data_IF_359631106441
#
_entry.id   IF_359631106441
#
_cell.length_a   1.000
_cell.length_b   1.000
_cell.length_c   1.000
_cell.angle_alpha   90.00
_cell.angle_beta   90.00
_cell.angle_gamma   90.00
#
_symmetry.space_group_name_H-M   'P 1'
#
loop_
_entity.id
_entity.type
_entity.pdbx_description
1 polymer ?
2 non-polymer ?
3 non-polymer ?
4 non-polymer ?
5 non-polymer ?
6 water ?
#
# COMPACT_ATOMS: atom_id res chain seq x y z
N UNK A 3 -11.39 -3.63 21.05
CA UNK A 3 -11.91 -2.30 20.76
C UNK A 3 -11.09 -1.57 19.72
N UNK A 4 -11.73 -1.23 18.58
CA UNK A 4 -11.07 -0.53 17.47
C UNK A 4 -10.96 0.98 17.70
N UNK A 5 -9.80 1.55 17.33
CA UNK A 5 -9.52 2.98 17.39
C UNK A 5 -8.62 3.37 16.21
N UNK A 6 -8.99 4.45 15.51
CA UNK A 6 -8.21 4.94 14.37
C UNK A 6 -6.91 5.61 14.83
N UNK A 7 -6.83 6.01 16.12
CA UNK A 7 -5.65 6.67 16.71
C UNK A 7 -4.76 5.70 17.50
N UNK A 8 -4.94 4.39 17.29
CA UNK A 8 -4.18 3.33 17.95
C UNK A 8 -3.87 2.21 16.94
N UNK A 9 -2.80 1.45 17.19
CA UNK A 9 -2.48 0.30 16.34
C UNK A 9 -3.37 -0.86 16.78
N UNK A 10 -4.12 -1.43 15.84
CA UNK A 10 -5.08 -2.51 16.10
C UNK A 10 -4.53 -3.84 15.62
N UNK A 11 -4.73 -4.93 16.41
CA UNK A 11 -4.27 -6.26 16.00
C UNK A 11 -5.11 -6.78 14.83
N UNK A 12 -4.71 -7.90 14.19
CA UNK A 12 -5.46 -8.43 13.04
C UNK A 12 -6.91 -8.77 13.38
N UNK A 13 -7.19 -9.37 14.56
CA UNK A 13 -8.55 -9.72 14.96
C UNK A 13 -9.44 -8.46 14.97
N UNK A 14 -8.89 -7.33 15.45
CA UNK A 14 -9.58 -6.04 15.52
C UNK A 14 -9.76 -5.45 14.11
N UNK A 15 -8.71 -5.48 13.25
CA UNK A 15 -8.78 -4.97 11.87
C UNK A 15 -9.82 -5.77 11.07
N UNK A 16 -9.77 -7.12 11.15
CA UNK A 16 -10.70 -8.02 10.46
C UNK A 16 -12.14 -7.71 10.86
N UNK A 17 -12.41 -7.58 12.18
CA UNK A 17 -13.72 -7.23 12.72
C UNK A 17 -14.16 -5.85 12.21
N UNK A 18 -13.19 -4.90 12.11
CA UNK A 18 -13.43 -3.55 11.61
C UNK A 18 -13.82 -3.57 10.12
N UNK A 19 -13.16 -4.40 9.28
CA UNK A 19 -13.50 -4.50 7.85
C UNK A 19 -14.96 -4.90 7.65
N UNK A 20 -15.46 -5.79 8.52
CA UNK A 20 -16.84 -6.27 8.49
C UNK A 20 -17.81 -5.17 9.00
N UNK A 21 -17.47 -4.53 10.14
CA UNK A 21 -18.30 -3.49 10.76
C UNK A 21 -18.40 -2.20 9.92
N UNK A 22 -17.28 -1.73 9.35
CA UNK A 22 -17.24 -0.50 8.53
C UNK A 22 -18.04 -0.69 7.22
N UNK A 23 -18.08 -1.93 6.69
CA UNK A 23 -18.84 -2.27 5.47
C UNK A 23 -20.34 -2.25 5.79
N UNK A 24 -20.76 -2.90 6.90
CA UNK A 24 -22.16 -2.96 7.33
C UNK A 24 -22.71 -1.59 7.74
N UNK A 25 -21.86 -0.75 8.36
CA UNK A 25 -22.25 0.61 8.77
C UNK A 25 -22.35 1.57 7.60
N UNK A 26 -21.64 1.27 6.49
CA UNK A 26 -21.63 2.12 5.29
C UNK A 26 -21.90 1.27 4.02
N UNK A 27 -23.10 0.66 3.87
CA UNK A 27 -23.34 -0.21 2.70
C UNK A 27 -23.44 0.51 1.35
N UNK A 28 -23.72 1.82 1.35
CA UNK A 28 -23.83 2.59 0.11
C UNK A 28 -22.50 3.19 -0.33
N UNK A 29 -21.42 2.99 0.46
CA UNK A 29 -20.07 3.46 0.15
C UNK A 29 -19.00 2.36 0.16
N UNK A 30 -19.24 1.25 0.91
CA UNK A 30 -18.25 0.18 1.04
C UNK A 30 -18.83 -1.22 0.80
N UNK A 31 -18.06 -2.07 0.09
CA UNK A 31 -18.34 -3.49 -0.12
C UNK A 31 -17.04 -4.23 0.20
N UNK A 32 -17.14 -5.42 0.79
CA UNK A 32 -15.97 -6.22 1.18
C UNK A 32 -15.94 -7.57 0.51
N UNK A 33 -14.76 -7.95 -0.01
CA UNK A 33 -14.53 -9.26 -0.64
C UNK A 33 -13.23 -9.85 -0.08
N UNK A 34 -13.09 -11.18 -0.18
CA UNK A 34 -11.86 -11.90 0.18
C UNK A 34 -11.23 -12.22 -1.18
N UNK A 35 -10.01 -11.70 -1.42
CA UNK A 35 -9.33 -11.89 -2.71
C UNK A 35 -8.46 -13.16 -2.72
N UNK A 36 -8.37 -13.82 -1.58
CA UNK A 36 -7.60 -15.04 -1.40
C UNK A 36 -7.28 -15.30 0.05
N UNK A 37 -6.39 -16.26 0.30
CA UNK A 37 -5.96 -16.63 1.64
C UNK A 37 -4.45 -16.59 1.76
N UNK A 38 -3.97 -16.31 2.97
CA UNK A 38 -2.53 -16.26 3.28
C UNK A 38 -1.99 -17.69 3.43
N UNK A 39 -0.66 -17.82 3.61
CA UNK A 39 0.01 -19.11 3.82
C UNK A 39 -0.61 -19.87 4.99
N UNK A 40 -0.91 -19.15 6.11
CA UNK A 40 -1.51 -19.73 7.31
C UNK A 40 -3.04 -19.88 7.23
N UNK A 41 -3.64 -19.49 6.10
CA UNK A 41 -5.07 -19.64 5.84
C UNK A 41 -5.96 -18.49 6.26
N UNK A 42 -5.41 -17.28 6.49
CA UNK A 42 -6.21 -16.11 6.85
C UNK A 42 -6.77 -15.45 5.60
N UNK A 43 -8.03 -14.97 5.65
CA UNK A 43 -8.67 -14.30 4.51
C UNK A 43 -8.05 -12.95 4.25
N UNK A 44 -7.67 -12.68 2.98
CA UNK A 44 -7.09 -11.39 2.56
C UNK A 44 -8.25 -10.51 2.12
N UNK A 45 -8.68 -9.61 3.01
CA UNK A 45 -9.81 -8.72 2.73
C UNK A 45 -9.46 -7.49 1.92
N UNK A 46 -10.38 -7.11 1.04
CA UNK A 46 -10.26 -5.94 0.18
C UNK A 46 -11.56 -5.14 0.28
N UNK A 47 -11.43 -3.83 0.49
CA UNK A 47 -12.57 -2.94 0.60
C UNK A 47 -12.71 -2.11 -0.68
N UNK A 48 -13.91 -2.13 -1.27
CA UNK A 48 -14.20 -1.33 -2.46
C UNK A 48 -14.92 -0.10 -1.93
N UNK A 49 -14.22 1.04 -1.88
CA UNK A 49 -14.72 2.29 -1.34
C UNK A 49 -15.11 3.24 -2.48
N UNK A 50 -16.38 3.65 -2.47
CA UNK A 50 -16.91 4.55 -3.47
C UNK A 50 -18.40 4.38 -3.68
N UNK A 51 -19.05 5.41 -4.25
CA UNK A 51 -20.47 5.40 -4.55
C UNK A 51 -20.69 4.51 -5.79
N UNK A 52 -21.44 3.38 -5.68
CA UNK A 52 -21.62 2.50 -6.85
C UNK A 52 -22.20 3.18 -8.07
N UNK A 53 -21.66 2.83 -9.23
CA UNK A 53 -22.04 3.35 -10.53
C UNK A 53 -21.44 2.55 -11.68
N UNK A 54 -21.96 2.70 -12.92
CA UNK A 54 -21.41 1.91 -14.03
C UNK A 54 -20.13 2.49 -14.65
N UNK A 55 -19.30 1.60 -15.23
CA UNK A 55 -18.02 1.90 -15.91
C UNK A 55 -17.12 2.89 -15.14
N UNK A 56 -16.96 2.66 -13.84
CA UNK A 56 -16.16 3.54 -12.98
C UNK A 56 -14.68 3.20 -13.02
N UNK A 57 -13.78 4.20 -13.21
CA UNK A 57 -12.34 3.92 -13.11
C UNK A 57 -11.99 3.69 -11.64
N UNK A 58 -10.84 3.08 -11.37
CA UNK A 58 -10.45 2.78 -9.99
C UNK A 58 -9.00 3.09 -9.66
N UNK A 59 -8.72 3.20 -8.35
CA UNK A 59 -7.39 3.39 -7.79
C UNK A 59 -7.19 2.23 -6.81
N UNK A 60 -6.08 1.50 -6.95
CA UNK A 60 -5.76 0.40 -6.05
C UNK A 60 -4.74 0.89 -5.02
N UNK A 61 -5.00 0.60 -3.75
CA UNK A 61 -4.10 0.96 -2.66
C UNK A 61 -3.95 -0.18 -1.67
N UNK A 62 -2.70 -0.56 -1.38
CA UNK A 62 -2.41 -1.59 -0.40
C UNK A 62 -1.57 -1.05 0.75
N UNK A 63 -1.75 -1.67 1.92
CA UNK A 63 -1.02 -1.38 3.14
C UNK A 63 -0.57 -2.72 3.74
N UNK A 64 0.45 -2.65 4.59
CA UNK A 64 0.95 -3.82 5.30
C UNK A 64 1.56 -4.92 4.47
N UNK A 65 2.30 -4.57 3.39
CA UNK A 65 3.05 -5.57 2.61
C UNK A 65 4.18 -6.06 3.54
N UNK A 66 4.75 -5.13 4.33
CA UNK A 66 5.79 -5.41 5.32
C UNK A 66 5.19 -5.32 6.71
N UNK A 67 5.25 -6.44 7.44
CA UNK A 67 4.68 -6.69 8.76
C UNK A 67 4.91 -5.61 9.83
N UNK A 68 6.18 -5.21 10.07
CA UNK A 68 6.56 -4.25 11.10
C UNK A 68 6.15 -2.80 10.85
N UNK A 69 5.75 -2.47 9.61
CA UNK A 69 5.39 -1.10 9.21
C UNK A 69 3.95 -0.77 9.61
N UNK A 70 3.69 -0.77 10.93
CA UNK A 70 2.38 -0.59 11.57
C UNK A 70 1.63 0.69 11.17
N UNK A 71 2.35 1.80 10.89
CA UNK A 71 1.73 3.07 10.45
C UNK A 71 1.05 2.91 9.07
N UNK A 72 1.55 2.00 8.22
CA UNK A 72 0.98 1.71 6.90
C UNK A 72 -0.42 1.13 7.06
N UNK A 73 -0.56 0.08 7.91
CA UNK A 73 -1.85 -0.60 8.22
C UNK A 73 -2.83 0.43 8.81
N UNK A 74 -2.32 1.31 9.70
CA UNK A 74 -3.07 2.39 10.33
C UNK A 74 -3.57 3.40 9.30
N UNK A 75 -2.75 3.72 8.25
CA UNK A 75 -3.16 4.66 7.21
C UNK A 75 -4.32 4.15 6.36
N UNK A 76 -4.31 2.87 5.94
CA UNK A 76 -5.41 2.32 5.14
C UNK A 76 -6.73 2.45 5.88
N UNK A 77 -6.71 2.21 7.21
CA UNK A 77 -7.89 2.38 8.06
C UNK A 77 -8.30 3.86 8.11
N UNK A 78 -7.31 4.78 8.21
CA UNK A 78 -7.58 6.22 8.23
C UNK A 78 -8.18 6.71 6.92
N UNK A 79 -7.73 6.16 5.78
CA UNK A 79 -8.27 6.53 4.47
C UNK A 79 -9.77 6.23 4.43
N UNK A 80 -10.16 5.00 4.84
CA UNK A 80 -11.56 4.55 4.89
C UNK A 80 -12.35 5.44 5.87
N UNK A 81 -11.74 5.77 7.03
CA UNK A 81 -12.31 6.67 8.05
C UNK A 81 -12.68 8.01 7.40
N UNK A 82 -11.75 8.62 6.65
CA UNK A 82 -11.92 9.89 5.94
C UNK A 82 -13.02 9.81 4.91
N UNK A 83 -13.03 8.73 4.12
CA UNK A 83 -14.02 8.50 3.07
C UNK A 83 -15.44 8.47 3.61
N UNK A 84 -15.69 7.74 4.71
CA UNK A 84 -17.03 7.62 5.29
C UNK A 84 -17.44 8.86 6.10
N UNK A 85 -16.46 9.57 6.70
CA UNK A 85 -16.74 10.76 7.49
C UNK A 85 -16.99 12.02 6.65
N UNK A 86 -16.19 12.23 5.59
CA UNK A 86 -16.27 13.46 4.79
C UNK A 86 -17.09 13.35 3.49
N UNK A 87 -17.54 12.14 3.09
CA UNK A 87 -18.37 12.03 1.89
C UNK A 87 -19.67 12.78 2.16
N UNK A 88 -20.01 13.70 1.27
CA UNK A 88 -21.19 14.55 1.41
C UNK A 88 -20.94 15.78 2.25
N UNK A 89 -19.74 15.88 2.88
CA UNK A 89 -19.35 17.01 3.75
C UNK A 89 -18.19 17.84 3.20
N UNK A 90 -17.40 17.27 2.29
CA UNK A 90 -16.26 17.92 1.68
C UNK A 90 -16.32 17.67 0.18
N UNK A 91 -16.19 18.75 -0.62
CA UNK A 91 -16.26 18.78 -2.08
C UNK A 91 -15.39 17.73 -2.81
N UNK A 92 -14.08 17.70 -2.50
CA UNK A 92 -13.11 16.81 -3.15
C UNK A 92 -13.36 15.32 -2.90
N UNK A 93 -13.46 14.88 -1.63
CA UNK A 93 -13.73 13.47 -1.30
C UNK A 93 -15.07 13.01 -1.89
N UNK A 94 -16.08 13.90 -1.92
CA UNK A 94 -17.41 13.64 -2.50
C UNK A 94 -17.25 13.32 -3.99
N UNK A 95 -16.53 14.20 -4.73
CA UNK A 95 -16.29 14.03 -6.17
C UNK A 95 -15.50 12.75 -6.44
N UNK A 96 -14.47 12.47 -5.62
CA UNK A 96 -13.62 11.28 -5.76
C UNK A 96 -14.41 9.99 -5.65
N UNK A 97 -15.24 9.85 -4.60
CA UNK A 97 -16.05 8.65 -4.39
C UNK A 97 -17.18 8.49 -5.41
N UNK A 98 -17.64 9.61 -6.01
CA UNK A 98 -18.67 9.57 -7.04
C UNK A 98 -18.13 9.13 -8.40
N UNK A 99 -16.93 9.61 -8.75
CA UNK A 99 -16.31 9.34 -10.05
C UNK A 99 -15.35 8.15 -10.07
N UNK A 100 -14.72 7.82 -8.93
CA UNK A 100 -13.76 6.71 -8.80
C UNK A 100 -14.15 5.72 -7.71
N UNK A 101 -13.55 4.52 -7.78
CA UNK A 101 -13.64 3.47 -6.77
C UNK A 101 -12.24 3.28 -6.21
N UNK A 102 -12.13 3.09 -4.90
CA UNK A 102 -10.84 2.86 -4.25
C UNK A 102 -10.81 1.43 -3.75
N UNK A 103 -9.89 0.62 -4.30
CA UNK A 103 -9.71 -0.75 -3.84
C UNK A 103 -8.65 -0.67 -2.77
N UNK A 104 -9.10 -0.70 -1.51
CA UNK A 104 -8.23 -0.56 -0.33
C UNK A 104 -7.98 -1.94 0.27
N UNK A 105 -6.71 -2.38 0.25
CA UNK A 105 -6.28 -3.65 0.84
C UNK A 105 -5.64 -3.27 2.18
N UNK A 106 -6.38 -3.34 3.31
CA UNK A 106 -5.83 -2.85 4.60
C UNK A 106 -4.57 -3.54 5.10
N UNK A 107 -4.50 -4.88 4.96
CA UNK A 107 -3.33 -5.66 5.40
C UNK A 107 -3.10 -6.76 4.36
N UNK A 108 -1.99 -6.68 3.62
CA UNK A 108 -1.62 -7.69 2.62
C UNK A 108 -0.99 -8.90 3.33
N UNK A 109 0.08 -8.66 4.10
CA UNK A 109 0.83 -9.68 4.82
C UNK A 109 0.26 -9.88 6.24
N UNK A 110 -0.92 -10.51 6.30
CA UNK A 110 -1.64 -10.78 7.55
C UNK A 110 -0.83 -11.67 8.50
N UNK A 111 -0.23 -12.77 8.00
CA UNK A 111 0.56 -13.72 8.80
C UNK A 111 1.73 -13.04 9.49
N UNK A 112 2.45 -12.20 8.74
CA UNK A 112 3.58 -11.44 9.26
C UNK A 112 3.10 -10.43 10.30
N UNK A 113 1.95 -9.78 10.03
CA UNK A 113 1.36 -8.79 10.97
C UNK A 113 1.00 -9.43 12.31
N UNK A 114 0.39 -10.64 12.30
CA UNK A 114 0.05 -11.39 13.53
C UNK A 114 1.34 -11.69 14.30
N UNK A 115 2.39 -12.10 13.58
CA UNK A 115 3.71 -12.41 14.13
C UNK A 115 4.37 -11.20 14.84
N UNK A 116 4.15 -9.96 14.33
CA UNK A 116 4.69 -8.75 14.98
C UNK A 116 3.98 -8.43 16.30
N UNK A 117 2.74 -8.91 16.46
CA UNK A 117 1.95 -8.72 17.67
C UNK A 117 2.19 -9.82 18.70
N UNK A 118 2.56 -11.03 18.23
CA UNK A 118 2.71 -12.21 19.09
C UNK A 118 4.14 -12.63 19.42
N UNK A 119 5.10 -12.56 18.47
CA UNK A 119 6.45 -13.06 18.71
C UNK A 119 7.60 -12.10 18.42
N UNK A 120 7.56 -11.40 17.28
CA UNK A 120 8.65 -10.51 16.88
C UNK A 120 8.14 -9.24 16.21
N UNK A 121 8.16 -8.13 16.95
CA UNK A 121 7.73 -6.79 16.52
C UNK A 121 8.44 -6.30 15.25
N UNK A 122 9.69 -6.73 15.05
CA UNK A 122 10.54 -6.34 13.92
C UNK A 122 10.48 -7.29 12.70
N UNK A 123 9.47 -8.18 12.62
CA UNK A 123 9.33 -9.08 11.48
C UNK A 123 8.92 -8.30 10.22
N UNK A 124 9.47 -8.68 9.06
CA UNK A 124 9.21 -8.01 7.79
C UNK A 124 8.45 -8.85 6.76
N UNK A 125 8.96 -10.06 6.51
CA UNK A 125 8.50 -11.00 5.47
C UNK A 125 7.19 -11.71 5.77
N UNK A 126 6.81 -12.66 4.88
CA UNK A 126 5.64 -13.52 5.06
C UNK A 126 6.03 -14.56 6.13
N UNK A 127 5.14 -15.54 6.38
CA UNK A 127 5.44 -16.58 7.36
C UNK A 127 5.47 -17.98 6.71
N UNK A 128 5.75 -18.03 5.40
CA UNK A 128 5.84 -19.28 4.64
C UNK A 128 7.15 -20.02 4.87
N UNK A 129 7.11 -21.35 4.76
CA UNK A 129 8.28 -22.21 4.94
C UNK A 129 9.16 -22.21 3.69
N UNK A 130 10.44 -22.52 3.87
CA UNK A 130 11.44 -22.59 2.80
C UNK A 130 12.14 -23.94 2.83
N UNK A 131 12.35 -24.55 1.65
CA UNK A 131 13.01 -25.85 1.51
C UNK A 131 14.50 -25.77 1.87
N UNK A 132 15.01 -26.82 2.52
CA UNK A 132 16.40 -26.96 2.92
C UNK A 132 16.89 -26.05 4.04
N UNK A 133 15.97 -25.38 4.76
CA UNK A 133 16.29 -24.45 5.86
C UNK A 133 15.11 -24.31 6.83
N UNK A 134 15.38 -23.82 8.06
CA UNK A 134 14.34 -23.55 9.04
C UNK A 134 13.97 -22.05 8.98
N UNK A 135 14.69 -21.26 8.14
CA UNK A 135 14.45 -19.83 7.94
C UNK A 135 13.09 -19.65 7.28
N UNK A 136 12.31 -18.70 7.79
CA UNK A 136 10.94 -18.43 7.38
C UNK A 136 10.77 -17.14 6.59
N UNK A 137 9.83 -17.18 5.64
CA UNK A 137 9.35 -16.02 4.88
C UNK A 137 10.07 -15.57 3.64
N UNK A 138 9.28 -14.89 2.81
CA UNK A 138 9.69 -14.26 1.56
C UNK A 138 9.27 -12.80 1.67
N UNK A 139 10.06 -11.90 1.08
CA UNK A 139 9.72 -10.48 1.04
C UNK A 139 8.66 -10.33 -0.06
N UNK A 140 7.39 -9.95 0.26
CA UNK A 140 6.38 -9.83 -0.81
C UNK A 140 6.75 -8.77 -1.84
N UNK A 141 7.47 -7.73 -1.42
CA UNK A 141 7.91 -6.63 -2.28
C UNK A 141 9.18 -6.97 -3.11
N UNK A 142 9.55 -8.27 -3.16
CA UNK A 142 10.64 -8.82 -3.97
C UNK A 142 10.08 -10.07 -4.69
N UNK A 143 8.77 -10.32 -4.54
CA UNK A 143 8.11 -11.51 -5.07
C UNK A 143 7.26 -11.27 -6.34
N UNK A 144 7.06 -10.00 -6.75
CA UNK A 144 6.29 -9.71 -7.97
C UNK A 144 7.10 -10.01 -9.23
N UNK A 145 6.41 -10.28 -10.35
CA UNK A 145 7.05 -10.62 -11.62
C UNK A 145 7.47 -9.37 -12.42
N UNK A 146 8.45 -8.62 -11.88
CA UNK A 146 9.01 -7.42 -12.50
C UNK A 146 10.51 -7.40 -12.20
N UNK A 147 11.30 -7.87 -13.17
CA UNK A 147 12.75 -8.03 -13.04
C UNK A 147 13.09 -8.90 -11.84
N UNK A 148 12.21 -9.88 -11.56
CA UNK A 148 12.22 -10.77 -10.41
C UNK A 148 13.57 -11.42 -10.11
N UNK A 149 13.98 -11.25 -8.85
CA UNK A 149 15.18 -11.78 -8.19
C UNK A 149 16.51 -11.36 -8.83
N UNK A 150 16.59 -10.12 -9.32
CA UNK A 150 17.84 -9.56 -9.83
C UNK A 150 18.52 -8.83 -8.65
N UNK A 151 19.60 -8.06 -8.91
CA UNK A 151 20.34 -7.32 -7.87
C UNK A 151 19.40 -6.40 -7.07
N UNK A 152 19.46 -6.53 -5.74
CA UNK A 152 18.62 -5.78 -4.82
C UNK A 152 17.64 -6.68 -4.09
N UNK A 153 17.54 -7.93 -4.56
CA UNK A 153 16.74 -8.99 -3.96
C UNK A 153 17.73 -10.08 -3.59
N UNK A 154 17.43 -10.88 -2.57
CA UNK A 154 18.34 -11.94 -2.16
C UNK A 154 17.84 -13.32 -2.54
N UNK A 155 18.77 -14.21 -2.91
CA UNK A 155 18.46 -15.60 -3.25
C UNK A 155 18.50 -16.46 -1.98
N UNK A 156 18.95 -15.86 -0.86
CA UNK A 156 19.07 -16.53 0.43
C UNK A 156 17.74 -16.47 1.21
N UNK A 157 17.09 -17.64 1.47
CA UNK A 157 15.83 -17.64 2.24
C UNK A 157 15.91 -17.05 3.66
N UNK A 158 17.12 -16.99 4.24
CA UNK A 158 17.36 -16.42 5.57
C UNK A 158 17.46 -14.88 5.55
N UNK A 159 17.45 -14.28 4.35
CA UNK A 159 17.56 -12.83 4.18
C UNK A 159 16.23 -12.10 4.16
N UNK A 160 16.24 -10.86 4.63
CA UNK A 160 15.10 -9.96 4.70
C UNK A 160 14.51 -9.57 3.34
N UNK A 161 15.32 -9.63 2.27
CA UNK A 161 14.90 -9.30 0.89
C UNK A 161 14.78 -10.56 0.01
N UNK A 162 14.55 -11.74 0.64
CA UNK A 162 14.40 -12.99 -0.10
C UNK A 162 13.28 -12.87 -1.14
N UNK A 163 13.62 -13.17 -2.40
CA UNK A 163 12.72 -13.06 -3.56
C UNK A 163 11.68 -14.18 -3.66
N UNK A 164 11.87 -15.26 -2.92
CA UNK A 164 10.99 -16.42 -2.97
C UNK A 164 11.50 -17.49 -3.92
N UNK A 165 10.83 -18.65 -3.96
CA UNK A 165 11.21 -19.78 -4.82
C UNK A 165 10.96 -19.48 -6.32
N UNK A 166 9.93 -18.68 -6.60
CA UNK A 166 9.54 -18.26 -7.96
C UNK A 166 8.76 -16.95 -7.85
N UNK A 167 8.59 -16.21 -8.96
CA UNK A 167 7.78 -14.99 -8.95
C UNK A 167 6.34 -15.39 -8.62
N UNK A 168 5.70 -14.69 -7.67
CA UNK A 168 4.34 -14.95 -7.18
C UNK A 168 4.22 -16.29 -6.42
N UNK A 169 5.34 -16.77 -5.81
CA UNK A 169 5.34 -18.01 -5.02
C UNK A 169 4.48 -17.87 -3.78
N UNK A 170 4.37 -16.63 -3.26
CA UNK A 170 3.56 -16.33 -2.08
C UNK A 170 2.11 -16.18 -2.45
N UNK A 171 1.22 -16.77 -1.66
CA UNK A 171 -0.24 -16.72 -1.86
C UNK A 171 -0.74 -15.27 -1.84
N UNK A 172 -0.15 -14.44 -0.95
CA UNK A 172 -0.48 -13.02 -0.78
C UNK A 172 -0.16 -12.22 -2.06
N UNK A 173 1.05 -12.41 -2.63
CA UNK A 173 1.52 -11.74 -3.85
C UNK A 173 0.64 -12.17 -5.04
N UNK A 174 0.37 -13.48 -5.17
CA UNK A 174 -0.46 -14.04 -6.23
C UNK A 174 -1.89 -13.50 -6.16
N UNK A 175 -2.46 -13.38 -4.94
CA UNK A 175 -3.81 -12.85 -4.71
C UNK A 175 -3.93 -11.39 -5.17
N UNK A 176 -2.94 -10.54 -4.80
CA UNK A 176 -2.90 -9.13 -5.19
C UNK A 176 -2.75 -9.01 -6.71
N UNK A 177 -1.76 -9.71 -7.30
CA UNK A 177 -1.49 -9.71 -8.75
C UNK A 177 -2.70 -10.21 -9.55
N UNK A 178 -3.36 -11.30 -9.08
CA UNK A 178 -4.55 -11.87 -9.74
C UNK A 178 -5.69 -10.86 -9.74
N UNK A 179 -5.90 -10.15 -8.60
CA UNK A 179 -6.95 -9.13 -8.51
C UNK A 179 -6.73 -8.01 -9.52
N UNK A 180 -5.50 -7.46 -9.57
CA UNK A 180 -5.15 -6.36 -10.49
C UNK A 180 -5.30 -6.82 -11.94
N UNK A 181 -4.81 -8.03 -12.28
CA UNK A 181 -4.94 -8.59 -13.64
C UNK A 181 -6.42 -8.71 -14.06
N UNK A 182 -7.28 -9.15 -13.13
CA UNK A 182 -8.72 -9.31 -13.37
C UNK A 182 -9.50 -7.99 -13.45
N UNK A 183 -8.90 -6.88 -12.99
CA UNK A 183 -9.56 -5.57 -12.99
C UNK A 183 -8.70 -4.48 -13.65
N UNK A 184 -7.72 -4.91 -14.47
CA UNK A 184 -6.75 -4.06 -15.17
C UNK A 184 -7.36 -2.92 -15.98
N UNK A 185 -8.45 -3.19 -16.73
CA UNK A 185 -9.14 -2.19 -17.56
C UNK A 185 -9.74 -1.02 -16.76
N UNK A 186 -10.00 -1.23 -15.46
CA UNK A 186 -10.55 -0.23 -14.56
C UNK A 186 -9.49 0.50 -13.71
N UNK A 187 -8.42 -0.20 -13.29
CA UNK A 187 -7.38 0.36 -12.43
C UNK A 187 -6.48 1.37 -13.18
N UNK A 188 -6.52 2.64 -12.73
CA UNK A 188 -5.76 3.75 -13.33
C UNK A 188 -4.55 4.17 -12.49
N UNK A 189 -4.55 3.81 -11.19
CA UNK A 189 -3.45 4.12 -10.28
C UNK A 189 -3.21 3.02 -9.27
N UNK A 190 -1.94 2.84 -8.90
CA UNK A 190 -1.50 1.86 -7.91
C UNK A 190 -0.73 2.61 -6.84
N UNK A 191 -1.13 2.43 -5.57
CA UNK A 191 -0.49 3.09 -4.44
C UNK A 191 -0.12 2.05 -3.37
N UNK A 192 1.16 1.98 -2.99
CA UNK A 192 1.61 1.04 -1.97
C UNK A 192 2.11 1.82 -0.77
N UNK A 193 1.48 1.61 0.40
CA UNK A 193 1.81 2.33 1.63
C UNK A 193 2.77 1.51 2.49
N UNK A 194 3.88 2.15 2.86
CA UNK A 194 4.97 1.57 3.64
C UNK A 194 5.50 2.59 4.65
N UNK A 195 6.55 2.20 5.37
CA UNK A 195 7.29 3.03 6.31
C UNK A 195 8.71 2.43 6.44
N UNK A 196 9.73 3.22 6.77
CA UNK A 196 9.76 4.66 7.02
C UNK A 196 10.88 5.21 6.15
N UNK A 197 11.04 6.55 6.09
CA UNK A 197 12.05 7.36 5.37
C UNK A 197 11.51 8.67 4.80
N UNK A 198 10.17 8.85 4.77
CA UNK A 198 9.48 10.05 4.26
C UNK A 198 9.87 10.26 2.79
N UNK A 199 9.51 9.27 1.96
CA UNK A 199 9.87 9.23 0.55
C UNK A 199 8.73 8.76 -0.33
N UNK A 200 8.60 9.35 -1.52
CA UNK A 200 7.61 8.93 -2.51
C UNK A 200 8.41 8.34 -3.67
N UNK A 201 8.27 7.04 -3.89
CA UNK A 201 8.97 6.28 -4.93
C UNK A 201 8.04 6.05 -6.11
N UNK A 202 8.55 6.16 -7.33
CA UNK A 202 7.82 5.80 -8.55
C UNK A 202 8.74 4.88 -9.40
N UNK A 203 8.26 4.13 -10.42
CA UNK A 203 9.16 3.24 -11.17
C UNK A 203 10.37 3.93 -11.82
N UNK A 204 11.51 3.24 -12.05
CA UNK A 204 11.72 1.81 -11.78
C UNK A 204 12.63 1.57 -10.59
N UNK A 205 12.42 0.43 -9.92
CA UNK A 205 13.23 -0.05 -8.80
C UNK A 205 13.95 -1.34 -9.16
N UNK A 206 13.48 -2.09 -10.18
CA UNK A 206 14.12 -3.36 -10.55
C UNK A 206 15.38 -3.20 -11.41
N UNK A 207 15.61 -1.99 -11.94
CA UNK A 207 16.77 -1.66 -12.78
C UNK A 207 16.95 -0.15 -12.80
N UNK A 208 18.16 0.31 -13.17
CA UNK A 208 18.44 1.72 -13.32
C UNK A 208 17.91 2.15 -14.68
N UNK A 209 16.64 2.58 -14.72
CA UNK A 209 15.96 3.08 -15.91
C UNK A 209 14.80 3.99 -15.52
N UNK A 210 14.59 5.04 -16.31
CA UNK A 210 13.51 6.00 -16.09
C UNK A 210 12.25 5.57 -16.84
N UNK A 211 11.05 5.75 -16.26
CA UNK A 211 9.83 5.34 -16.96
C UNK A 211 9.50 6.27 -18.13
N UNK A 212 8.61 5.81 -19.03
CA UNK A 212 8.13 6.55 -20.22
C UNK A 212 7.62 7.95 -19.83
N UNK A 213 6.82 8.04 -18.75
CA UNK A 213 6.26 9.31 -18.27
C UNK A 213 7.02 9.85 -17.04
N UNK A 214 8.36 9.71 -17.03
CA UNK A 214 9.23 10.17 -15.94
C UNK A 214 9.00 11.64 -15.56
N UNK A 215 8.96 12.55 -16.56
CA UNK A 215 8.76 14.00 -16.35
C UNK A 215 7.43 14.27 -15.64
N UNK A 216 6.36 13.58 -16.08
CA UNK A 216 5.02 13.68 -15.48
C UNK A 216 5.01 13.19 -14.03
N UNK A 217 5.62 12.01 -13.77
CA UNK A 217 5.69 11.41 -12.43
C UNK A 217 6.53 12.25 -11.49
N UNK A 218 7.63 12.84 -12.00
CA UNK A 218 8.51 13.73 -11.24
C UNK A 218 7.69 14.94 -10.76
N UNK A 219 6.94 15.59 -11.68
CA UNK A 219 6.11 16.75 -11.38
C UNK A 219 4.97 16.43 -10.42
N UNK A 220 4.33 15.25 -10.58
CA UNK A 220 3.23 14.81 -9.72
C UNK A 220 3.72 14.53 -8.30
N UNK A 221 4.86 13.81 -8.16
CA UNK A 221 5.47 13.50 -6.86
C UNK A 221 5.90 14.79 -6.15
N UNK A 222 6.49 15.75 -6.90
CA UNK A 222 6.94 17.06 -6.41
C UNK A 222 5.74 17.81 -5.81
N UNK A 223 4.63 17.84 -6.54
CA UNK A 223 3.40 18.52 -6.13
C UNK A 223 2.71 17.82 -4.94
N UNK A 224 2.76 16.46 -4.89
CA UNK A 224 2.17 15.68 -3.79
C UNK A 224 2.97 15.91 -2.49
N UNK A 225 4.31 15.99 -2.61
CA UNK A 225 5.26 16.26 -1.52
C UNK A 225 4.98 17.67 -0.97
N UNK A 226 4.73 18.63 -1.87
CA UNK A 226 4.41 20.03 -1.56
C UNK A 226 3.09 20.11 -0.79
N UNK A 227 2.05 19.37 -1.23
CA UNK A 227 0.74 19.33 -0.57
C UNK A 227 0.82 18.72 0.82
N UNK A 228 1.63 17.66 0.98
CA UNK A 228 1.84 16.97 2.25
C UNK A 228 2.45 17.92 3.29
N UNK A 229 3.48 18.71 2.88
CA UNK A 229 4.19 19.66 3.74
C UNK A 229 3.36 20.83 4.27
N UNK A 230 2.26 21.19 3.58
CA UNK A 230 1.40 22.34 3.99
C UNK A 230 0.81 22.21 5.41
N UNK A 231 0.55 20.98 5.86
CA UNK A 231 -0.07 20.72 7.15
C UNK A 231 0.87 20.88 8.35
N UNK A 232 2.00 20.16 8.38
CA UNK A 232 2.93 20.22 9.52
C UNK A 232 4.38 20.57 9.15
N UNK A 233 4.64 20.78 7.87
CA UNK A 233 5.98 21.09 7.39
C UNK A 233 6.85 19.85 7.27
N UNK A 234 6.23 18.65 7.29
CA UNK A 234 6.95 17.37 7.15
C UNK A 234 7.60 17.30 5.78
N UNK A 235 8.92 17.04 5.78
CA UNK A 235 9.75 17.01 4.59
C UNK A 235 9.85 15.62 3.99
N UNK A 236 9.42 15.50 2.73
CA UNK A 236 9.48 14.26 1.97
C UNK A 236 10.39 14.43 0.76
N UNK A 237 11.15 13.39 0.43
CA UNK A 237 11.97 13.36 -0.77
C UNK A 237 11.21 12.47 -1.77
N UNK A 238 11.55 12.54 -3.06
CA UNK A 238 10.84 11.76 -4.08
C UNK A 238 11.73 11.43 -5.27
N UNK A 239 11.27 10.51 -6.11
CA UNK A 239 11.98 10.14 -7.32
C UNK A 239 11.84 8.70 -7.73
N UNK A 240 12.50 8.29 -8.84
CA UNK A 240 12.46 6.88 -9.24
C UNK A 240 13.17 6.04 -8.18
N UNK A 241 12.61 4.86 -7.91
CA UNK A 241 13.09 3.94 -6.88
C UNK A 241 14.59 3.65 -6.87
N UNK A 242 15.11 3.10 -7.96
CA UNK A 242 16.53 2.75 -8.10
C UNK A 242 17.43 4.00 -7.99
N UNK A 243 16.94 5.13 -8.54
CA UNK A 243 17.62 6.41 -8.56
C UNK A 243 17.72 7.08 -7.19
N UNK A 244 16.62 7.14 -6.41
CA UNK A 244 16.59 7.87 -5.13
C UNK A 244 16.55 7.01 -3.86
N UNK A 245 16.33 5.69 -3.97
CA UNK A 245 16.29 4.83 -2.79
C UNK A 245 17.35 3.73 -2.87
N UNK A 246 17.08 2.68 -3.66
CA UNK A 246 17.96 1.53 -3.92
C UNK A 246 17.31 0.57 -4.90
N UNK A 247 18.08 -0.41 -5.41
CA UNK A 247 17.53 -1.43 -6.28
C UNK A 247 16.64 -2.32 -5.43
N UNK A 248 15.38 -2.49 -5.84
CA UNK A 248 14.40 -3.30 -5.14
C UNK A 248 13.53 -4.03 -6.17
N UNK A 249 14.10 -5.07 -6.84
CA UNK A 249 13.34 -5.78 -7.89
C UNK A 249 12.22 -6.63 -7.35
N UNK A 250 11.22 -6.89 -8.19
CA UNK A 250 10.07 -7.70 -7.82
C UNK A 250 9.06 -6.98 -6.96
N UNK A 251 8.96 -5.67 -7.15
CA UNK A 251 8.04 -4.82 -6.42
C UNK A 251 6.69 -4.70 -7.11
N UNK A 252 5.65 -4.53 -6.30
CA UNK A 252 4.27 -4.39 -6.77
C UNK A 252 4.06 -3.17 -7.65
N UNK A 253 4.71 -2.03 -7.30
CA UNK A 253 4.61 -0.78 -8.05
C UNK A 253 5.18 -0.87 -9.47
N UNK A 254 6.34 -1.54 -9.63
CA UNK A 254 6.96 -1.76 -10.93
C UNK A 254 6.16 -2.74 -11.76
N UNK A 255 5.64 -3.81 -11.11
CA UNK A 255 4.82 -4.81 -11.78
C UNK A 255 3.53 -4.17 -12.29
N UNK A 256 2.86 -3.36 -11.44
CA UNK A 256 1.63 -2.65 -11.82
C UNK A 256 1.88 -1.68 -12.97
N UNK A 257 3.03 -0.98 -12.96
CA UNK A 257 3.41 -0.03 -14.02
C UNK A 257 3.58 -0.75 -15.36
N UNK A 258 4.23 -1.92 -15.35
CA UNK A 258 4.47 -2.70 -16.57
C UNK A 258 3.21 -3.42 -17.07
N UNK A 259 2.12 -3.37 -16.28
CA UNK A 259 0.80 -3.90 -16.67
C UNK A 259 0.03 -2.78 -17.40
N UNK A 260 0.56 -1.56 -17.36
CA UNK A 260 -0.03 -0.39 -18.01
C UNK A 260 -0.57 0.68 -17.06
N UNK A 261 -0.45 0.46 -15.73
CA UNK A 261 -0.91 1.43 -14.73
C UNK A 261 0.21 2.49 -14.61
N UNK A 262 0.12 3.56 -15.42
CA UNK A 262 1.15 4.59 -15.52
C UNK A 262 1.31 5.50 -14.30
N UNK A 263 0.35 5.47 -13.35
CA UNK A 263 0.46 6.24 -12.12
C UNK A 263 0.69 5.24 -10.99
N UNK A 264 1.96 4.97 -10.68
CA UNK A 264 2.32 3.97 -9.69
C UNK A 264 3.29 4.55 -8.69
N UNK A 265 2.91 4.50 -7.40
CA UNK A 265 3.72 5.09 -6.33
C UNK A 265 3.82 4.23 -5.10
N UNK A 266 4.97 4.32 -4.42
CA UNK A 266 5.22 3.72 -3.12
C UNK A 266 5.42 4.89 -2.16
N UNK A 267 4.64 4.93 -1.09
CA UNK A 267 4.71 5.98 -0.08
C UNK A 267 5.38 5.43 1.18
N UNK A 268 6.58 5.93 1.49
CA UNK A 268 7.31 5.56 2.70
C UNK A 268 6.98 6.65 3.70
N UNK A 269 6.19 6.30 4.72
CA UNK A 269 5.69 7.29 5.69
C UNK A 269 6.71 7.67 6.78
N UNK A 270 6.25 8.38 7.83
CA UNK A 270 7.05 8.82 8.98
C UNK A 270 7.71 7.62 9.70
N UNK A 271 8.89 7.79 10.33
CA UNK A 271 9.68 9.03 10.39
C UNK A 271 10.98 8.90 9.57
N UNK A 272 12.08 9.50 10.04
CA UNK A 272 13.37 9.45 9.36
C UNK A 272 14.42 8.59 10.10
N UNK A 273 13.99 7.91 11.17
CA UNK A 273 14.88 7.04 11.93
C UNK A 273 14.86 7.16 13.45
N UNK A 274 14.22 8.22 13.99
CA UNK A 274 14.16 8.43 15.45
C UNK A 274 13.41 7.27 16.13
N UNK A 275 12.21 6.94 15.61
CA UNK A 275 11.41 5.83 16.11
C UNK A 275 11.38 4.68 15.12
N UNK A 276 11.58 5.00 13.84
CA UNK A 276 11.58 4.01 12.77
C UNK A 276 10.24 3.34 12.61
N UNK A 277 10.22 1.99 12.68
CA UNK A 277 8.99 1.21 12.55
C UNK A 277 8.11 1.33 13.79
N UNK A 278 8.73 1.63 14.95
CA UNK A 278 8.04 1.78 16.23
C UNK A 278 7.55 3.23 16.41
N UNK A 279 6.86 3.76 15.39
CA UNK A 279 6.32 5.13 15.43
C UNK A 279 5.25 5.18 16.52
N UNK A 280 5.35 6.11 17.49
CA UNK A 280 4.36 6.15 18.59
C UNK A 280 2.93 6.39 18.10
N UNK A 281 1.96 5.86 18.86
CA UNK A 281 0.52 5.99 18.58
C UNK A 281 0.08 7.45 18.53
N UNK A 282 0.75 8.30 19.34
CA UNK A 282 0.52 9.76 19.42
C UNK A 282 0.79 10.47 18.07
N UNK A 283 1.49 9.79 17.14
CA UNK A 283 1.82 10.32 15.80
C UNK A 283 0.90 9.81 14.68
N UNK A 284 0.02 8.81 14.96
CA UNK A 284 -0.90 8.25 13.96
C UNK A 284 -1.74 9.36 13.29
N UNK A 285 -2.47 10.15 14.09
CA UNK A 285 -3.32 11.24 13.62
C UNK A 285 -2.59 12.18 12.65
N UNK A 286 -1.48 12.80 13.11
CA UNK A 286 -0.68 13.74 12.30
C UNK A 286 -0.15 13.13 11.01
N UNK A 287 0.46 11.91 11.09
CA UNK A 287 1.00 11.18 9.94
C UNK A 287 -0.09 10.89 8.91
N UNK A 288 -1.23 10.38 9.37
CA UNK A 288 -2.34 10.03 8.49
C UNK A 288 -2.98 11.25 7.81
N UNK A 289 -3.21 12.35 8.57
CA UNK A 289 -3.80 13.57 8.04
C UNK A 289 -2.95 14.20 6.94
N UNK A 290 -1.63 14.29 7.14
CA UNK A 290 -0.72 14.84 6.12
C UNK A 290 -0.61 13.92 4.89
N UNK A 291 -0.61 12.59 5.10
CA UNK A 291 -0.55 11.59 4.02
C UNK A 291 -1.82 11.70 3.17
N UNK A 292 -2.99 11.94 3.82
CA UNK A 292 -4.28 12.14 3.15
C UNK A 292 -4.18 13.23 2.07
N UNK A 293 -3.47 14.34 2.36
CA UNK A 293 -3.28 15.45 1.43
C UNK A 293 -2.54 15.03 0.16
N UNK A 294 -1.48 14.21 0.30
CA UNK A 294 -0.69 13.69 -0.81
C UNK A 294 -1.51 12.71 -1.64
N UNK A 295 -2.23 11.78 -0.97
CA UNK A 295 -3.10 10.77 -1.61
C UNK A 295 -4.25 11.43 -2.39
N UNK A 296 -4.90 12.45 -1.77
CA UNK A 296 -5.99 13.20 -2.41
C UNK A 296 -5.49 14.00 -3.62
N UNK A 297 -4.26 14.55 -3.55
CA UNK A 297 -3.66 15.28 -4.66
C UNK A 297 -3.46 14.35 -5.87
N UNK A 298 -2.92 13.14 -5.63
CA UNK A 298 -2.68 12.12 -6.66
C UNK A 298 -4.02 11.69 -7.25
N UNK A 299 -5.02 11.41 -6.38
CA UNK A 299 -6.37 11.02 -6.79
C UNK A 299 -6.99 12.07 -7.72
N UNK A 300 -6.94 13.36 -7.32
CA UNK A 300 -7.46 14.47 -8.11
C UNK A 300 -6.78 14.55 -9.47
N UNK A 301 -5.44 14.36 -9.49
CA UNK A 301 -4.65 14.36 -10.72
C UNK A 301 -5.10 13.23 -11.65
N UNK A 302 -5.19 11.99 -11.13
CA UNK A 302 -5.62 10.79 -11.89
C UNK A 302 -7.00 11.05 -12.53
N UNK A 303 -7.93 11.61 -11.74
CA UNK A 303 -9.28 11.95 -12.17
C UNK A 303 -9.31 12.95 -13.34
N UNK A 304 -8.35 13.88 -13.35
CA UNK A 304 -8.20 14.88 -14.40
C UNK A 304 -7.35 14.41 -15.57
N UNK A 305 -6.77 13.20 -15.47
CA UNK A 305 -5.91 12.63 -16.52
C UNK A 305 -6.26 11.15 -16.79
N UNK A 306 -7.56 10.85 -16.93
CA UNK A 306 -8.06 9.50 -17.20
C UNK A 306 -7.58 8.98 -18.56
N UNK A 307 -7.38 7.66 -18.65
CA UNK A 307 -6.84 6.97 -19.82
C UNK A 307 -7.34 5.52 -19.89
#
# INVERSE_FOLDING_TARGET
TTGHSYEKYNNWETIEAWTKQVTSENPDLISRTAIGTTFLGNNIYLLKVGKPGPNKPAIFMDCGIHAREWISHAFCQWFVREAVLTYGYESHMTEFLNKLDFYVLPVLNIDGYIYTWTKNRMWRKTRSTNAGTTCIGTDPNRNFDAGWCTTGASTDPCDETYCGSAAESEKETKALADFIRNNLSSIKAYLSIHSYSQHIVYPYSYDYKLPENNAELNNLAKAAVKELATLYGTKYTYGPGATTLYLAPGGGDDWAYDQGIKYSFTFELRDKGRYGFILPESQIQATCEETMLAIKYVTNYVLGHLY
#
